data_IF_083684435069
#
_entry.id   IF_083684435069
#
_cell.length_a   1.000
_cell.length_b   1.000
_cell.length_c   1.000
_cell.angle_alpha   90.00
_cell.angle_beta   90.00
_cell.angle_gamma   90.00
#
_symmetry.space_group_name_H-M   'P 1'
#
loop_
_entity.id
_entity.type
_entity.pdbx_description
1 polymer ?
#
# COMPACT_ATOMS: atom_id res chain seq x y z
N UNK A 1 -7.54 1.59 8.10
CA UNK A 1 -7.50 0.20 7.57
C UNK A 1 -6.89 -0.47 7.80
N UNK A 2 -5.78 0.23 6.70
CA UNK A 2 -4.38 -0.39 6.15
C UNK A 2 -3.37 -0.77 7.49
N UNK A 3 -3.62 0.44 8.00
CA UNK A 3 -2.92 0.16 9.53
C UNK A 3 -2.81 -1.33 10.37
N UNK A 4 -3.73 -2.05 10.62
CA UNK A 4 -4.45 -3.31 11.19
C UNK A 4 -3.46 -4.48 10.52
N UNK A 5 -3.83 -3.97 8.59
CA UNK A 5 -3.45 -5.33 8.07
C UNK A 5 -1.46 -5.03 8.35
N UNK A 6 -0.99 -3.58 7.84
CA UNK A 6 0.14 -3.58 8.25
C UNK A 6 0.64 -4.07 9.82
N UNK A 7 0.39 -3.83 10.55
CA UNK A 7 0.40 -4.20 12.19
C UNK A 7 0.83 -5.61 12.08
N UNK A 8 -0.44 -6.32 11.38
CA UNK A 8 -0.69 -7.88 11.25
C UNK A 8 0.71 -8.50 10.67
N UNK A 9 1.35 -8.13 9.47
CA UNK A 9 1.86 -8.67 8.55
C UNK A 9 3.41 -8.05 8.61
N UNK A 10 3.84 -7.07 9.92
CA UNK A 10 5.17 -6.75 10.72
C UNK A 10 4.91 -8.16 11.47
N UNK A 11 3.91 -8.24 12.86
CA UNK A 11 4.26 -9.23 13.40
C UNK A 11 3.97 -10.61 13.19
N UNK A 12 3.81 -10.83 11.80
CA UNK A 12 3.68 -12.29 10.99
C UNK A 12 5.46 -12.21 10.51
N UNK A 13 6.04 -11.33 10.79
CA UNK A 13 7.27 -11.33 9.88
C UNK A 13 6.90 -11.39 8.56
N UNK A 14 6.16 -10.82 7.70
CA UNK A 14 6.09 -10.58 6.08
C UNK A 14 7.16 -9.52 6.12
N UNK A 15 7.95 -9.99 4.81
CA UNK A 15 9.05 -8.79 4.37
C UNK A 15 8.45 -7.72 3.42
N UNK A 16 6.88 -7.89 2.99
CA UNK A 16 6.84 -6.34 2.39
C UNK A 16 4.73 -6.32 2.57
N UNK A 17 4.25 -5.28 2.45
CA UNK A 17 2.54 -5.33 2.15
C UNK A 17 3.12 -4.37 0.32
N UNK A 18 2.39 -4.86 -0.45
CA UNK A 18 1.80 -4.66 -1.95
C UNK A 18 0.60 -4.62 -1.98
N UNK A 19 0.57 -3.21 -2.44
CA UNK A 19 -1.30 -2.83 -3.19
C UNK A 19 -1.07 -2.70 -4.31
N UNK A 20 -2.30 -2.33 -5.12
CA UNK A 20 -2.16 -1.82 -6.55
C UNK A 20 -3.93 -1.10 -6.48
N UNK A 21 -4.34 0.03 -7.54
CA UNK A 21 -5.37 0.56 -7.66
C UNK A 21 -5.51 1.34 -9.11
N UNK A 22 -6.15 1.75 -9.53
CA UNK A 22 -6.35 2.72 -11.06
C UNK A 22 -5.96 3.87 -10.34
N UNK A 23 -5.53 4.95 -11.09
CA UNK A 23 -5.59 6.26 -10.99
C UNK A 23 -7.01 7.26 -10.75
N UNK A 24 -7.85 6.61 -11.41
CA UNK A 24 -9.52 7.27 -10.79
C UNK A 24 -10.10 6.44 -9.70
N UNK A 25 -9.45 5.57 -9.13
CA UNK A 25 -9.68 5.49 -7.59
C UNK A 25 -9.27 6.26 -6.77
N UNK A 26 -9.77 7.30 -6.20
CA UNK A 26 -9.79 8.43 -5.59
C UNK A 26 -9.71 8.10 -4.35
N UNK A 27 -10.27 7.07 -3.85
CA UNK A 27 -10.63 6.39 -2.46
C UNK A 27 -9.36 5.49 -2.31
N UNK A 28 -9.36 4.28 -2.65
CA UNK A 28 -8.26 3.57 -2.84
C UNK A 28 -6.80 4.03 -2.53
N UNK A 29 -6.31 5.52 -3.73
CA UNK A 29 -5.40 6.95 -3.53
C UNK A 29 -5.30 7.06 -2.45
N UNK A 30 -6.28 8.09 -1.94
CA UNK A 30 -5.96 8.14 -0.33
C UNK A 30 -6.04 6.89 0.90
N UNK A 31 -6.18 5.59 0.43
CA UNK A 31 -6.02 5.14 1.61
C UNK A 31 -4.25 4.30 1.63
N UNK A 32 -4.16 4.35 0.22
CA UNK A 32 -2.36 4.05 -0.20
C UNK A 32 -1.59 5.00 0.36
N UNK A 33 -1.70 6.01 0.12
CA UNK A 33 -1.03 7.13 0.54
C UNK A 33 -0.95 7.75 2.08
N UNK A 34 -2.08 6.76 3.48
CA UNK A 34 -2.04 6.70 4.44
C UNK A 34 -1.16 5.36 4.73
N UNK A 35 -0.68 4.66 3.89
CA UNK A 35 0.10 3.16 4.29
C UNK A 35 1.40 3.21 4.73
N UNK A 36 1.75 4.53 4.46
CA UNK A 36 3.41 4.95 4.28
C UNK A 36 4.48 4.20 3.38
N UNK A 37 3.83 3.42 2.35
CA UNK A 37 4.52 3.04 1.27
C UNK A 37 4.62 3.84 0.25
N UNK A 38 5.81 3.24 -1.02
CA UNK A 38 5.98 4.17 -1.59
C UNK A 38 5.14 4.01 -2.81
N UNK A 39 4.53 5.10 -3.43
CA UNK A 39 3.60 5.47 -4.29
C UNK A 39 4.19 5.28 -6.18
N UNK A 40 4.26 4.55 -6.81
CA UNK A 40 4.78 3.95 -8.56
C UNK A 40 3.55 4.48 -9.02
N UNK A 41 3.10 5.63 -10.12
CA UNK A 41 1.99 5.38 -11.17
C UNK A 41 2.56 5.01 -12.50
N UNK A 42 2.15 4.37 -13.15
CA UNK A 42 2.31 3.61 -14.35
C UNK A 42 1.40 3.58 -15.34
N UNK A 43 1.17 4.79 -16.05
CA UNK A 43 -0.49 4.50 -16.75
C UNK A 43 -1.53 5.07 -16.23
N UNK A 44 -2.02 3.96 -16.16
CA UNK A 44 -3.71 4.22 -14.92
C UNK A 44 -3.16 3.12 -14.20
N UNK A 45 -2.19 2.65 -13.60
CA UNK A 45 -1.93 1.69 -12.39
C UNK A 45 -1.44 2.68 -11.50
N UNK A 46 -1.98 2.55 -9.90
CA UNK A 46 -1.28 2.98 -8.86
C UNK A 46 -0.91 1.94 -8.32
N UNK A 47 1.05 1.51 -8.36
CA UNK A 47 1.20 0.31 -7.22
C UNK A 47 2.02 1.19 -5.92
N UNK A 48 1.56 0.53 -4.72
CA UNK A 48 2.06 0.78 -3.50
C UNK A 48 3.13 -0.54 -2.60
N UNK A 49 4.07 -0.07 -2.39
CA UNK A 49 4.93 -0.98 -2.26
C UNK A 49 5.52 -0.06 -1.02
N UNK A 50 6.12 -1.08 0.73
CA UNK A 50 6.30 -1.09 1.99
C UNK A 50 7.18 -2.57 2.42
N UNK A 51 8.69 -1.84 2.12
CA UNK A 51 9.44 -2.58 2.63
C UNK A 51 8.67 -3.07 4.59
N UNK A 52 8.95 -4.12 5.31
CA UNK A 52 7.95 -4.21 6.44
C UNK A 52 9.81 -4.85 6.96
N UNK A 53 10.34 -3.79 7.87
CA UNK A 53 11.76 -4.74 8.78
C UNK A 53 10.90 -4.50 10.12
#
# INVERSE_FOLDING_TARGET
MSALLIAEAKKSGAAKFVASTTVDNAAARSLLTGSGAELTVAGDAVESELRLR
#
